data_IF_071237966956
#
_entry.id   IF_071237966956
#
_cell.length_a   1.000
_cell.length_b   1.000
_cell.length_c   1.000
_cell.angle_alpha   90.00
_cell.angle_beta   90.00
_cell.angle_gamma   90.00
#
_symmetry.space_group_name_H-M   'P 1'
#
loop_
_entity.id
_entity.type
_entity.pdbx_description
1 polymer ?
#
# COMPACT_ATOMS: atom_id res chain seq x y z
N UNK A 1 -10.46 19.24 11.59
CA UNK A 1 -11.11 17.84 10.42
C UNK A 1 -12.44 18.50 10.28
N UNK A 2 -12.33 18.70 8.49
CA UNK A 2 -14.14 18.45 8.26
C UNK A 2 -14.70 17.26 8.29
N UNK A 3 -15.78 16.87 7.81
CA UNK A 3 -16.03 15.47 8.14
C UNK A 3 -17.04 14.94 7.29
N UNK A 4 -15.83 15.01 5.66
CA UNK A 4 -16.00 14.40 3.99
C UNK A 4 -15.11 13.89 4.07
N UNK A 5 -15.68 12.75 3.19
CA UNK A 5 -13.97 12.29 2.14
C UNK A 5 -13.56 12.85 1.30
N UNK A 6 -12.81 13.59 2.36
CA UNK A 6 -11.06 14.60 1.27
C UNK A 6 -10.36 14.72 2.02
N UNK A 7 -9.15 14.89 1.62
CA UNK A 7 -7.83 15.12 2.24
C UNK A 7 -7.83 15.98 3.56
N UNK A 8 -7.43 15.64 4.67
CA UNK A 8 -7.46 16.30 5.64
C UNK A 8 -8.54 16.13 6.15
N UNK A 9 -9.80 15.11 5.88
CA UNK A 9 -11.00 15.03 6.50
C UNK A 9 -10.92 13.52 7.82
N UNK A 10 -11.63 14.06 8.66
CA UNK A 10 -11.88 12.56 9.46
C UNK A 10 -13.35 12.56 9.73
N UNK A 11 -13.65 10.98 9.30
CA UNK A 11 -15.54 10.70 9.27
C UNK A 11 -15.68 9.67 9.97
N UNK A 12 -16.27 9.69 11.04
CA UNK A 12 -17.00 8.71 11.29
C UNK A 12 -18.22 7.67 10.85
N UNK A 13 -17.87 6.54 10.28
CA UNK A 13 -18.17 6.02 9.08
C UNK A 13 -19.45 5.07 9.64
N UNK A 14 -19.26 4.87 10.70
CA UNK A 14 -20.59 4.38 11.75
C UNK A 14 -20.06 3.28 12.49
N UNK A 15 -21.32 2.29 12.88
CA UNK A 15 -20.89 1.60 13.57
C UNK A 15 -19.82 0.15 13.20
N UNK A 16 -19.82 -1.15 13.95
CA UNK A 16 -18.78 -1.96 13.09
C UNK A 16 -19.65 -2.32 11.40
N UNK A 17 -20.90 -2.42 11.55
CA UNK A 17 -21.50 -2.71 10.06
C UNK A 17 -21.40 -2.16 9.03
N UNK A 18 -20.73 -1.00 9.43
CA UNK A 18 -20.41 0.20 8.57
C UNK A 18 -19.47 0.47 8.26
N UNK A 19 -18.24 -0.84 8.42
CA UNK A 19 -16.90 -1.11 7.64
C UNK A 19 -17.06 -1.54 6.10
N UNK A 20 -18.00 -2.35 5.92
CA UNK A 20 -18.03 -2.35 4.39
C UNK A 20 -18.61 -0.81 3.27
N UNK A 21 -18.52 0.00 4.03
CA UNK A 21 -18.99 1.11 3.63
C UNK A 21 -17.72 1.76 3.23
N UNK A 22 -16.23 1.58 4.07
CA UNK A 22 -14.79 1.78 4.11
C UNK A 22 -14.27 1.38 2.82
N UNK A 23 -14.49 -0.04 2.75
CA UNK A 23 -14.07 -1.28 1.34
C UNK A 23 -14.69 -0.97 0.05
N UNK A 24 -16.11 -0.54 0.40
CA UNK A 24 -17.05 -0.12 -0.38
C UNK A 24 -16.59 1.30 -1.06
N UNK A 25 -15.72 2.26 -0.77
CA UNK A 25 -15.44 3.40 -1.16
C UNK A 25 -13.78 3.12 -2.24
N UNK A 26 -12.71 2.06 -1.94
CA UNK A 26 -12.42 1.15 -2.43
C UNK A 26 -12.73 0.97 -3.58
N UNK A 27 -13.85 -0.30 -3.70
CA UNK A 27 -14.79 -0.87 -4.91
C UNK A 27 -15.23 0.69 -5.81
N UNK A 28 -15.71 1.61 -5.12
CA UNK A 28 -15.91 3.03 -5.90
C UNK A 28 -15.21 3.37 -6.50
N UNK A 29 -14.21 3.42 -6.45
CA UNK A 29 -12.59 4.29 -6.87
C UNK A 29 -12.71 3.32 -8.27
N UNK A 30 -12.37 1.90 -7.75
CA UNK A 30 -12.07 1.03 -9.06
C UNK A 30 -13.64 1.05 -10.31
N UNK A 31 -14.51 1.28 -9.40
CA UNK A 31 -15.42 1.07 -10.36
C UNK A 31 -16.53 2.11 -11.06
N UNK A 32 -15.86 3.78 -10.36
CA UNK A 32 -16.41 4.88 -10.68
C UNK A 32 -14.95 5.63 -11.94
N UNK A 33 -14.01 5.74 -10.98
CA UNK A 33 -13.00 6.62 -11.68
C UNK A 33 -12.52 5.66 -12.58
N UNK A 34 -11.98 4.09 -12.18
CA UNK A 34 -11.83 3.59 -13.79
C UNK A 34 -12.86 2.62 -14.59
N UNK A 35 -13.95 2.57 -14.22
CA UNK A 35 -14.84 2.01 -15.18
C UNK A 35 -15.01 0.86 -14.99
N UNK A 36 -14.48 -0.09 -14.05
CA UNK A 36 -14.28 -1.30 -13.50
C UNK A 36 -15.63 -2.30 -13.49
N UNK A 37 -16.35 -3.19 -14.64
CA UNK A 37 -17.44 -3.50 -13.65
C UNK A 37 -17.48 -4.60 -12.40
N UNK A 38 -18.50 -4.57 -11.48
CA UNK A 38 -18.67 -4.91 -10.05
C UNK A 38 -19.10 -6.48 -10.18
N UNK A 39 -20.04 -6.51 -11.06
CA UNK A 39 -21.33 -7.26 -10.92
C UNK A 39 -19.78 -9.34 -11.48
N UNK A 40 -19.52 -10.06 -10.05
CA UNK A 40 -19.04 -10.80 -10.40
C UNK A 40 -17.26 -10.68 -10.62
N UNK A 41 -16.95 -10.14 -10.46
CA UNK A 41 -15.45 -9.25 -10.66
C UNK A 41 -14.77 -8.82 -9.64
N UNK A 42 -14.84 -10.03 -8.42
CA UNK A 42 -13.99 -9.33 -7.24
C UNK A 42 -12.63 -9.17 -7.25
N UNK A 43 -12.11 -10.35 -8.34
CA UNK A 43 -10.63 -10.85 -8.39
C UNK A 43 -9.86 -9.27 -9.08
N UNK A 44 -10.61 -9.04 -10.25
CA UNK A 44 -10.05 -7.89 -10.77
C UNK A 44 -10.22 -6.12 -10.21
N UNK A 45 -11.06 -6.23 -9.41
CA UNK A 45 -11.74 -4.99 -8.24
C UNK A 45 -10.48 -5.29 -7.66
N UNK A 46 -10.23 -6.32 -6.73
CA UNK A 46 -8.87 -6.79 -5.39
C UNK A 46 -7.73 -6.11 -6.36
N UNK A 47 -7.49 -7.00 -7.51
CA UNK A 47 -6.16 -6.43 -7.94
C UNK A 47 -6.09 -4.87 -8.44
N UNK A 48 -6.82 -4.40 -8.78
CA UNK A 48 -7.16 -2.90 -8.94
C UNK A 48 -6.75 -2.47 -7.64
N UNK A 49 -7.16 -2.46 -6.49
CA UNK A 49 -7.37 -2.10 -5.43
C UNK A 49 -5.47 -2.17 -4.55
N UNK A 50 -5.32 -3.19 -4.68
CA UNK A 50 -4.05 -3.85 -4.24
C UNK A 50 -2.79 -3.00 -5.03
N UNK A 51 -2.30 -2.81 -6.36
CA UNK A 51 -2.06 -2.22 -7.58
C UNK A 51 -2.30 -0.34 -7.49
N UNK A 52 -3.38 -0.08 -7.45
CA UNK A 52 -3.70 1.64 -7.81
C UNK A 52 -4.09 2.41 -6.39
N UNK A 53 -4.61 1.84 -5.28
CA UNK A 53 -5.50 2.63 -4.18
C UNK A 53 -4.88 2.31 -3.02
N UNK A 54 -4.14 3.78 -2.48
CA UNK A 54 -3.43 4.11 -1.35
C UNK A 54 -4.25 3.66 -0.43
N UNK A 55 -4.33 3.00 0.13
CA UNK A 55 -5.32 2.89 1.77
C UNK A 55 -5.01 1.67 2.56
N UNK A 56 -4.71 2.16 4.14
CA UNK A 56 -4.48 1.32 5.31
C UNK A 56 -5.40 1.36 6.21
N UNK A 57 -6.26 -0.29 6.69
CA UNK A 57 -6.84 -0.10 7.73
C UNK A 57 -5.76 -0.44 9.26
N UNK A 58 -6.58 -0.07 10.31
CA UNK A 58 -5.69 -0.04 11.81
C UNK A 58 -6.83 -0.69 12.84
N UNK A 59 -6.69 -1.90 12.92
CA UNK A 59 -7.57 -2.20 14.40
C UNK A 59 -6.76 -2.12 15.58
N UNK A 60 -6.28 -1.59 16.17
CA UNK A 60 -5.42 -1.04 17.36
C UNK A 60 -6.01 -2.04 18.52
N UNK A 61 -6.87 -2.12 18.67
CA UNK A 61 -7.46 -2.96 19.92
C UNK A 61 -8.11 -4.18 19.64
N UNK A 62 -7.99 -4.76 17.93
CA UNK A 62 -8.67 -5.80 17.78
C UNK A 62 -8.71 -7.26 18.48
N UNK A 63 -9.83 -7.27 19.68
CA UNK A 63 -10.00 -8.66 20.42
C UNK A 63 -10.86 -9.88 19.86
N UNK A 64 -12.17 -9.23 18.91
CA UNK A 64 -13.06 -10.10 18.77
C UNK A 64 -12.76 -11.01 17.57
N UNK A 65 -13.73 -12.25 17.41
CA UNK A 65 -13.67 -12.45 16.04
C UNK A 65 -14.31 -11.55 14.65
N UNK A 66 -14.77 -10.91 15.25
CA UNK A 66 -15.84 -9.36 14.04
C UNK A 66 -14.81 -8.98 13.55
N UNK A 67 -13.68 -9.05 14.21
CA UNK A 67 -12.50 -7.93 13.72
C UNK A 67 -11.33 -8.81 12.84
N UNK A 68 -11.12 -9.71 13.34
CA UNK A 68 -10.44 -10.58 12.67
C UNK A 68 -10.93 -10.86 11.07
N UNK A 69 -13.01 -11.16 10.80
CA UNK A 69 -13.12 -11.30 9.63
C UNK A 69 -13.72 -10.17 9.08
N UNK A 70 -13.50 -8.80 9.68
CA UNK A 70 -13.30 -7.49 8.95
C UNK A 70 -11.85 -7.48 8.21
N UNK A 71 -10.64 -7.38 9.07
CA UNK A 71 -9.55 -7.73 8.50
C UNK A 71 -9.71 -8.55 7.38
N UNK A 72 -9.76 -9.48 7.99
CA UNK A 72 -9.93 -10.84 6.47
C UNK A 72 -10.50 -9.95 5.27
N UNK A 73 -11.64 -9.34 4.99
CA UNK A 73 -11.92 -9.14 4.25
C UNK A 73 -11.76 -7.91 3.57
N UNK A 74 -10.82 -6.75 4.15
CA UNK A 74 -10.41 -5.60 3.58
C UNK A 74 -8.62 -6.13 3.20
N UNK A 75 -8.13 -7.53 3.60
CA UNK A 75 -6.87 -7.92 2.73
C UNK A 75 -7.29 -8.77 1.44
N UNK A 76 -9.01 -9.41 1.73
CA UNK A 76 -9.29 -9.94 0.42
C UNK A 76 -9.43 -8.78 -0.77
N UNK A 77 -9.89 -7.53 0.10
CA UNK A 77 -9.94 -6.07 -1.42
C UNK A 77 -8.76 -5.61 -1.68
N UNK A 78 -7.32 -6.28 -1.31
CA UNK A 78 -6.15 -5.87 -1.55
C UNK A 78 -5.81 -4.63 -0.85
N UNK A 79 -6.34 -4.64 0.64
CA UNK A 79 -6.49 -3.10 1.35
C UNK A 79 -5.25 -3.87 2.77
N UNK A 80 -4.35 -3.22 2.74
CA UNK A 80 -3.27 -3.97 3.99
C UNK A 80 -3.99 -3.31 5.21
N UNK A 81 -3.51 -4.43 6.65
CA UNK A 81 -4.54 -4.23 7.71
C UNK A 81 -3.19 -4.12 8.71
N UNK A 82 -2.98 -3.17 9.68
CA UNK A 82 -2.24 -3.24 11.09
C UNK A 82 -2.86 -3.41 12.14
N UNK A 83 -2.68 -4.13 12.81
CA UNK A 83 -3.61 -4.55 13.65
C UNK A 83 -2.06 -4.32 15.25
N UNK A 84 -2.74 -4.02 17.04
CA UNK A 84 -1.49 -4.10 17.61
C UNK A 84 -1.51 -6.02 17.99
N UNK A 85 -0.38 -5.80 19.08
CA UNK A 85 0.13 -6.60 19.24
C UNK A 85 -0.73 -8.09 19.63
N UNK A 86 -1.62 -7.87 20.56
CA UNK A 86 -2.55 -8.73 21.51
C UNK A 86 -3.34 -9.30 19.95
N UNK A 87 -3.27 -9.05 19.00
CA UNK A 87 -4.14 -9.24 17.64
C UNK A 87 -3.14 -10.93 17.29
N UNK A 88 -2.26 -10.67 17.69
CA UNK A 88 -1.03 -12.11 17.44
C UNK A 88 -2.03 -13.43 17.60
N UNK A 89 -2.36 -13.46 18.93
CA UNK A 89 -3.61 -14.19 19.63
C UNK A 89 -4.16 -14.72 17.97
N UNK A 90 -5.02 -14.14 16.96
CA UNK A 90 -5.36 -14.42 15.88
C UNK A 90 -4.47 -15.74 14.98
N UNK A 91 -3.23 -15.61 15.24
CA UNK A 91 -2.49 -17.19 14.75
C UNK A 91 -1.75 -17.10 13.29
N UNK A 92 -2.66 -16.05 12.31
CA UNK A 92 -2.35 -15.84 11.20
C UNK A 92 -2.05 -14.18 10.71
N UNK A 93 -0.53 -14.11 9.90
CA UNK A 93 -0.62 -13.02 9.61
C UNK A 93 -0.60 -13.10 7.87
N UNK A 94 -0.26 -11.77 7.51
CA UNK A 94 0.01 -12.12 5.64
C UNK A 94 1.29 -11.10 5.56
N UNK A 95 2.22 -11.88 5.88
CA UNK A 95 3.53 -11.02 5.90
C UNK A 95 4.33 -11.13 4.52
N UNK A 96 4.46 -10.17 3.87
CA UNK A 96 5.39 -10.35 2.49
C UNK A 96 6.75 -10.65 2.66
N UNK A 97 7.47 -11.43 1.79
CA UNK A 97 9.17 -11.31 2.23
C UNK A 97 9.45 -10.41 1.00
N UNK A 98 9.79 -8.88 1.42
CA UNK A 98 10.40 -7.58 0.43
C UNK A 98 11.83 -8.83 0.02
N UNK A 99 12.51 -9.25 1.13
CA UNK A 99 14.17 -9.97 0.39
C UNK A 99 14.05 -10.88 -0.86
N UNK A 100 12.64 -11.65 -1.11
CA UNK A 100 12.38 -12.39 -2.01
C UNK A 100 11.42 -11.71 -3.54
N UNK A 101 12.67 -11.32 -4.78
CA UNK A 101 12.15 -10.54 -5.73
C UNK A 101 11.35 -11.30 -6.34
N UNK A 102 10.95 -12.74 -6.84
CA UNK A 102 10.52 -13.23 -7.29
C UNK A 102 8.58 -13.24 -6.75
N UNK A 103 8.64 -13.30 -5.53
CA UNK A 103 7.56 -12.61 -5.02
C UNK A 103 6.64 -11.38 -5.68
N UNK A 104 7.86 -10.58 -5.75
CA UNK A 104 7.14 -9.03 -6.24
C UNK A 104 7.15 -8.87 -8.05
N UNK A 105 7.34 -10.10 -8.72
CA UNK A 105 7.24 -9.82 -10.26
C UNK A 105 5.52 -10.06 -10.56
N UNK A 106 5.03 -9.16 -11.98
CA UNK A 106 4.08 -8.60 -12.08
C UNK A 106 3.94 -8.92 -13.59
N UNK A 107 2.32 -9.38 -14.03
CA UNK A 107 2.68 -8.57 -15.73
C UNK A 107 2.45 -6.98 -15.64
N UNK A 108 3.00 -7.00 -16.77
CA UNK A 108 2.28 -4.80 -17.12
C UNK A 108 0.85 -5.47 -18.13
N UNK A 109 -0.03 -4.71 -17.53
CA UNK A 109 -1.13 -5.39 -18.29
C UNK A 109 -1.31 -4.59 -19.96
N UNK A 110 -0.42 -3.73 -20.10
CA UNK A 110 -0.28 -2.72 -21.44
C UNK A 110 0.22 -3.83 -22.49
N UNK A 111 0.86 -5.15 -22.02
CA UNK A 111 1.68 -5.94 -23.35
C UNK A 111 1.31 -7.45 -23.07
N UNK A 112 1.14 -7.50 -21.96
CA UNK A 112 0.71 -9.24 -21.09
C UNK A 112 2.69 -9.97 -20.92
N UNK A 113 3.62 -8.69 -20.97
CA UNK A 113 4.63 -8.82 -20.95
C UNK A 113 4.60 -9.32 -19.38
N UNK A 114 5.90 -10.44 -18.93
CA UNK A 114 5.47 -11.01 -16.94
C UNK A 114 7.10 -10.84 -16.59
N UNK A 115 7.29 -10.93 -15.52
CA UNK A 115 8.37 -11.00 -14.86
C UNK A 115 9.08 -9.48 -14.08
N UNK A 116 7.90 -8.79 -14.56
CA UNK A 116 8.29 -6.92 -14.06
C UNK A 116 8.86 -7.16 -12.61
N UNK A 117 9.73 -6.43 -12.06
CA UNK A 117 9.44 -6.11 -10.40
C UNK A 117 9.45 -5.18 -10.27
N UNK A 118 8.24 -5.09 -9.19
CA UNK A 118 7.66 -3.96 -8.68
C UNK A 118 8.42 -3.68 -7.23
N UNK A 119 8.18 -2.56 -6.72
CA UNK A 119 8.53 -2.35 -5.61
C UNK A 119 7.49 -2.67 -4.11
N UNK A 120 7.83 -2.97 -3.13
CA UNK A 120 6.79 -4.50 -1.62
C UNK A 120 5.57 -3.17 -1.64
N UNK A 121 5.07 -2.87 -2.51
CA UNK A 121 4.19 -1.74 -1.45
C UNK A 121 2.46 -2.61 -2.34
N UNK A 122 1.88 -2.67 -0.78
CA UNK A 122 1.78 -2.96 0.36
C UNK A 122 2.89 -3.99 0.55
N UNK A 123 3.85 -4.28 1.47
CA UNK A 123 4.64 -5.33 1.76
C UNK A 123 3.67 -6.64 2.71
N UNK A 124 3.18 -6.10 3.21
CA UNK A 124 2.35 -6.95 4.36
C UNK A 124 0.77 -6.76 4.02
N UNK A 125 0.02 -7.04 4.03
CA UNK A 125 -1.38 -7.55 3.87
C UNK A 125 -2.00 -7.23 5.55
N UNK A 126 -1.82 -7.78 6.37
CA UNK A 126 -1.89 -8.40 7.94
C UNK A 126 -0.96 -8.44 8.50
N UNK A 127 -0.07 -6.93 9.39
CA UNK A 127 0.75 -7.26 10.33
C UNK A 127 0.62 -6.63 11.62
N UNK A 128 1.73 -6.97 12.58
CA UNK A 128 1.36 -6.25 14.22
C UNK A 128 1.89 -4.89 14.16
N UNK A 129 1.90 -3.89 15.02
CA UNK A 129 2.56 -3.15 15.17
C UNK A 129 2.45 -3.21 16.95
N UNK A 130 3.93 -2.84 17.68
CA UNK A 130 4.16 -2.87 18.77
C UNK A 130 3.72 -1.83 19.76
N UNK A 131 3.91 -0.56 18.77
CA UNK A 131 3.79 1.19 19.90
C UNK A 131 2.95 1.68 18.71
N UNK A 132 2.42 2.71 18.92
CA UNK A 132 1.07 3.48 18.02
C UNK A 132 2.63 4.34 16.95
N UNK A 133 3.62 4.64 17.51
CA UNK A 133 5.27 5.26 16.47
C UNK A 133 5.24 4.27 15.50
N UNK A 134 5.37 2.73 15.66
CA UNK A 134 5.37 2.04 14.64
C UNK A 134 4.51 1.85 13.66
N UNK A 135 3.53 1.75 14.43
CA UNK A 135 2.04 1.76 13.46
C UNK A 135 1.65 3.06 12.40
N UNK A 136 2.01 4.10 12.68
CA UNK A 136 1.86 5.62 12.28
C UNK A 136 3.09 4.97 10.73
N UNK A 137 3.74 4.56 11.00
CA UNK A 137 5.46 4.73 9.94
C UNK A 137 4.57 3.48 8.90
N UNK A 138 4.17 2.27 9.32
CA UNK A 138 3.65 1.45 8.70
C UNK A 138 2.68 1.87 8.45
N UNK A 139 1.72 2.85 8.41
CA UNK A 139 0.43 3.41 7.75
C UNK A 139 1.04 4.04 6.39
N UNK A 140 2.05 4.54 6.57
CA UNK A 140 2.89 5.62 5.54
C UNK A 140 3.06 4.71 4.16
N UNK A 141 3.97 4.07 4.89
CA UNK A 141 4.40 2.98 3.91
C UNK A 141 3.82 1.74 3.37
N UNK A 142 2.70 1.19 4.14
CA UNK A 142 1.72 0.62 3.46
C UNK A 142 0.58 1.39 2.35
N UNK A 143 0.37 2.63 1.84
CA UNK A 143 -0.06 3.39 1.51
C UNK A 143 0.58 3.70 0.14
N UNK A 144 1.71 3.11 -0.12
CA UNK A 144 2.52 3.22 -1.17
C UNK A 144 2.30 2.05 -2.41
N UNK A 145 1.95 2.37 -3.41
CA UNK A 145 1.32 1.32 -4.91
C UNK A 145 2.33 1.38 -5.70
N UNK A 146 1.96 0.17 -6.54
CA UNK A 146 3.45 0.14 -7.11
C UNK A 146 2.78 0.91 -8.61
N UNK A 147 1.70 1.36 -8.84
CA UNK A 147 0.82 2.48 -9.71
C UNK A 147 0.79 3.81 -9.42
N UNK A 148 1.28 3.80 -8.17
CA UNK A 148 1.74 5.55 -8.07
C UNK A 148 2.23 6.27 -9.42
N UNK A 149 1.35 7.36 -9.46
CA UNK A 149 2.51 8.40 -10.54
C UNK A 149 3.93 8.86 -10.00
N UNK A 150 4.54 9.83 -10.69
CA UNK A 150 5.53 10.30 -9.70
C UNK A 150 5.48 11.23 -8.74
N UNK A 151 4.42 12.25 -8.97
CA UNK A 151 4.10 13.20 -8.23
C UNK A 151 3.25 12.56 -6.86
N UNK A 152 2.54 11.85 -6.88
CA UNK A 152 1.85 10.80 -5.71
C UNK A 152 3.00 9.88 -4.81
N UNK A 153 3.71 9.15 -5.51
CA UNK A 153 4.73 8.84 -4.93
C UNK A 153 5.18 9.72 -4.11
N UNK A 154 6.42 10.55 -5.13
CA UNK A 154 6.65 11.66 -4.03
C UNK A 154 6.41 11.92 -2.90
N UNK A 155 5.15 12.86 -2.71
CA UNK A 155 4.84 13.17 -1.47
C UNK A 155 4.74 11.80 -1.02
N UNK A 156 3.93 10.73 -0.99
CA UNK A 156 3.85 9.38 -0.52
C UNK A 156 5.24 8.93 0.75
N UNK A 157 6.17 9.29 -0.08
CA UNK A 157 7.79 9.43 0.52
C UNK A 157 8.11 10.19 1.21
N UNK A 158 7.77 11.92 0.46
CA UNK A 158 7.88 12.64 1.95
C UNK A 158 7.62 12.48 3.09
N UNK A 159 6.32 11.85 3.00
CA UNK A 159 5.66 11.54 4.63
C UNK A 159 6.11 10.25 5.34
N UNK A 160 6.34 9.29 4.46
CA UNK A 160 7.05 8.41 4.96
C UNK A 160 8.50 8.58 5.73
N UNK A 161 9.49 9.06 5.19
CA UNK A 161 10.24 9.59 5.42
C UNK A 161 10.53 10.46 6.54
N UNK A 162 9.14 11.43 6.52
CA UNK A 162 9.58 12.20 7.45
C UNK A 162 8.76 11.60 9.10
N UNK A 163 8.11 10.85 8.98
CA UNK A 163 7.34 10.08 10.23
C UNK A 163 8.55 8.89 10.34
N UNK A 164 9.38 7.94 9.44
CA UNK A 164 10.63 7.54 10.47
C UNK A 164 11.47 7.92 10.24
N UNK A 165 12.06 9.17 10.56
CA UNK A 165 12.81 10.28 10.80
C UNK A 165 12.26 10.76 12.37
N UNK A 166 10.87 10.88 12.22
CA UNK A 166 10.04 11.76 13.43
C UNK A 166 10.18 10.62 15.08
N UNK A 167 10.34 8.94 14.42
CA UNK A 167 9.29 8.34 14.97
C UNK A 167 10.32 7.16 15.47
N UNK A 168 11.15 7.04 14.21
CA UNK A 168 12.14 5.83 14.22
C UNK A 168 14.03 6.55 14.80
N UNK A 169 14.17 7.89 14.10
CA UNK A 169 15.46 8.09 14.56
C UNK A 169 16.03 8.28 13.93
N UNK A 170 15.70 7.43 12.38
CA UNK A 170 16.37 6.98 11.25
C UNK A 170 16.64 8.16 10.09
N UNK A 171 17.59 8.41 9.24
CA UNK A 171 17.60 9.19 8.41
C UNK A 171 16.73 8.90 7.22
N UNK A 172 17.06 7.67 6.62
CA UNK A 172 16.23 6.99 5.83
C UNK A 172 15.21 5.75 5.95
N UNK A 173 14.63 5.21 5.47
CA UNK A 173 14.15 4.20 5.67
C UNK A 173 14.83 2.93 4.93
N UNK A 174 15.27 1.94 5.61
CA UNK A 174 16.16 0.97 5.25
C UNK A 174 16.19 0.28 3.90
N UNK A 175 14.85 0.11 3.24
CA UNK A 175 14.89 -0.33 1.78
C UNK A 175 13.84 1.15 1.33
N UNK A 176 14.26 1.96 1.20
CA UNK A 176 13.40 3.60 0.35
C UNK A 176 14.13 3.24 -1.18
N UNK A 177 15.32 2.36 -1.23
CA UNK A 177 15.63 2.31 -2.56
C UNK A 177 14.89 1.47 -3.38
N UNK A 178 13.28 0.87 -2.57
CA UNK A 178 13.09 -0.42 -3.23
C UNK A 178 11.80 0.35 -3.82
N UNK A 179 11.73 1.78 -3.37
CA UNK A 179 10.53 2.94 -3.55
C UNK A 179 10.43 3.40 -4.66
N UNK A 180 11.79 3.75 -4.98
CA UNK A 180 11.87 4.71 -6.07
C UNK A 180 12.44 4.31 -7.61
N UNK A 181 11.45 4.21 -8.50
CA UNK A 181 11.60 4.05 -9.38
C UNK A 181 12.27 4.86 -10.98
N UNK A 182 12.23 6.12 -10.85
CA UNK A 182 13.02 7.22 -11.41
C UNK A 182 13.57 8.04 -10.66
N UNK A 183 14.19 9.05 -11.17
CA UNK A 183 14.61 10.40 -10.32
C UNK A 183 13.06 11.30 -10.22
N UNK A 184 12.15 11.09 -10.76
CA UNK A 184 10.86 11.98 -10.56
C UNK A 184 9.96 11.49 -9.56
N UNK A 185 10.25 10.50 -8.85
CA UNK A 185 9.86 9.78 -7.50
C UNK A 185 10.50 10.39 -6.38
N UNK A 186 11.86 11.35 -6.24
CA UNK A 186 12.40 11.64 -5.19
C UNK A 186 11.82 13.39 -4.69
N UNK A 187 11.58 12.83 -3.94
CA UNK A 187 11.46 14.39 -3.09
C UNK A 187 12.05 15.51 -2.99
N UNK A 188 11.33 16.39 -3.40
CA UNK A 188 12.29 17.81 -3.83
C UNK A 188 12.77 18.28 -2.72
N UNK A 189 12.55 18.45 -1.62
CA UNK A 189 13.34 19.14 -0.85
C UNK A 189 14.28 17.90 0.05
N UNK A 190 14.48 16.66 -0.11
CA UNK A 190 15.30 15.78 0.10
C UNK A 190 16.03 15.49 -0.85
N UNK A 191 16.11 15.97 -2.13
CA UNK A 191 16.66 15.25 -3.48
C UNK A 191 18.23 15.08 -3.11
N UNK A 192 18.86 16.18 -3.00
CA UNK A 192 20.35 15.44 -2.71
C UNK A 192 21.09 14.51 -2.19
N UNK A 193 19.90 14.67 -1.01
CA UNK A 193 20.74 13.37 0.24
C UNK A 193 20.16 11.96 -0.02
N UNK A 194 18.63 12.10 -1.03
CA UNK A 194 18.46 10.51 -1.54
C UNK A 194 19.08 10.30 -2.77
N UNK A 195 19.79 10.84 -3.40
CA UNK A 195 20.19 10.93 -4.32
C UNK A 195 21.89 10.19 -4.54
N UNK A 196 22.22 10.87 -3.16
CA UNK A 196 23.84 10.20 -2.60
C UNK A 196 23.32 8.84 -1.91
N UNK A 197 22.42 8.55 -1.15
CA UNK A 197 21.76 6.89 -0.65
C UNK A 197 21.73 6.45 -1.76
N UNK A 198 20.73 6.64 -2.90
CA UNK A 198 20.94 6.14 -3.74
C UNK A 198 22.39 4.82 -4.65
N UNK A 199 23.21 6.02 -4.74
CA UNK A 199 24.37 6.07 -5.23
C UNK A 199 25.16 4.69 -4.45
N UNK A 200 25.13 4.77 -3.01
CA UNK A 200 25.78 4.22 -2.27
C UNK A 200 24.79 2.25 -2.36
N UNK A 201 23.83 2.86 -3.07
CA UNK A 201 22.95 1.53 -2.89
C UNK A 201 23.02 0.81 -4.46
N UNK A 202 24.27 1.27 -5.15
CA UNK A 202 24.12 0.95 -6.85
C UNK A 202 22.38 0.98 -7.19
N UNK A 203 21.37 2.06 -6.82
CA UNK A 203 20.64 1.95 -7.57
C UNK A 203 20.41 1.89 -9.12
N UNK A 204 19.75 1.43 -10.23
CA UNK A 204 19.28 1.87 -11.44
C UNK A 204 17.74 2.18 -11.38
N UNK A 205 17.44 3.14 -11.87
CA UNK A 205 15.94 3.65 -12.45
C UNK A 205 15.22 2.29 -13.20
N UNK A 206 14.16 2.06 -12.64
CA UNK A 206 13.20 1.05 -12.94
C UNK A 206 12.11 1.96 -13.86
N UNK A 207 12.06 0.28 -14.95
CA UNK A 207 10.32 0.83 -16.19
C UNK A 207 9.79 1.27 -15.06
N UNK A 208 8.72 2.08 -15.38
CA UNK A 208 6.99 2.27 -14.87
C UNK A 208 5.87 1.32 -15.89
N UNK A 209 5.32 0.33 -15.36
CA UNK A 209 4.52 -0.35 -16.18
C UNK A 209 3.40 -0.31 -15.57
N UNK A 210 2.21 -1.01 -16.31
CA UNK A 210 0.66 -1.09 -16.17
C UNK A 210 0.83 -2.34 -15.26
N UNK A 211 1.25 -2.31 -13.46
CA UNK A 211 1.06 -3.29 -12.70
C UNK A 211 -0.72 -4.38 -12.74
N UNK A 212 -0.60 -5.50 -12.78
CA UNK A 212 -1.43 -6.43 -12.84
C UNK A 212 -1.24 -7.76 -12.10
N UNK A 213 -1.83 -8.24 -11.36
CA UNK A 213 -0.87 -9.99 -10.89
C UNK A 213 -2.12 -11.14 -12.05
N UNK A 214 -3.09 -10.45 -12.80
CA UNK A 214 -3.84 -11.33 -13.61
C UNK A 214 -3.93 -10.64 -14.76
N UNK A 215 -3.02 -12.29 -15.30
CA UNK A 215 -2.84 -12.66 -17.06
C UNK A 215 -3.83 -12.11 -17.74
N UNK A 216 -5.00 -12.65 -17.53
CA UNK A 216 -6.56 -12.27 -18.33
C UNK A 216 -6.96 -11.03 -18.69
N UNK A 217 -5.87 -10.31 -17.74
CA UNK A 217 -6.29 -8.35 -17.87
C UNK A 217 -5.63 -7.90 -18.60
N UNK A 218 -4.03 -8.56 -19.54
CA UNK A 218 -3.35 -8.03 -19.81
C UNK A 218 -3.71 -8.01 -21.38
N UNK A 219 -3.47 -6.92 -22.63
CA UNK A 219 -3.53 -6.78 -23.78
C UNK A 219 -2.24 -8.21 -24.17
N UNK A 220 -3.05 -8.71 -25.76
CA UNK A 220 -2.21 -9.42 -26.20
C UNK A 220 -1.40 -8.14 -27.75
#
# INVERSE_FOLDING_TARGET
YPGDFDRGGLVNVGSCVSNPHITGAAVKVASIFARRPIRGNFEEIADYVLNRVGAVGVAWGAMSQKAASIASSVNGMGVPVIVGPHSAEYRRMYIGRSDDEDTWKVYNARDGTGGHLVGPGPEHLLTTAETVEQAICLVAKLALRPADNSKGRMIKLSHWIDLERKYKGVKFPNDLERFIRVESDIPISMKTEIQEFLKEKDWKPREIIDPTLLKRLCRE
#
